data_IF_559158395529
#
_entry.id   IF_559158395529
#
_cell.length_a   1.000
_cell.length_b   1.000
_cell.length_c   1.000
_cell.angle_alpha   90.00
_cell.angle_beta   90.00
_cell.angle_gamma   90.00
#
_symmetry.space_group_name_H-M   'P 1'
#
loop_
_entity.id
_entity.type
_entity.pdbx_description
1 polymer ?
#
# COMPACT_ATOMS: atom_id res chain seq x y z
N UNK A 1 61.26 -10.35 -19.01
CA UNK A 1 61.29 -10.26 -17.62
C UNK A 1 60.19 -9.99 -16.89
N UNK A 2 60.24 -10.61 -15.76
CA UNK A 2 59.19 -10.73 -14.69
C UNK A 2 57.92 -11.23 -14.91
N UNK A 3 57.12 -12.42 -13.88
CA UNK A 3 56.62 -13.11 -13.51
C UNK A 3 55.54 -12.45 -12.60
N UNK A 4 54.76 -12.47 -11.73
CA UNK A 4 53.87 -13.97 -11.55
C UNK A 4 52.19 -14.18 -12.18
N UNK A 5 51.94 -14.98 -12.16
CA UNK A 5 51.37 -16.19 -11.05
C UNK A 5 50.20 -16.80 -11.23
N UNK A 6 49.45 -17.97 -11.48
CA UNK A 6 49.79 -18.79 -10.15
C UNK A 6 49.26 -20.43 -10.31
N UNK A 7 49.43 -20.98 -9.33
CA UNK A 7 48.57 -22.71 -9.62
C UNK A 7 47.85 -23.05 -8.67
N UNK A 8 46.34 -24.25 -8.77
CA UNK A 8 45.61 -25.28 -8.41
C UNK A 8 46.38 -26.33 -7.60
N UNK A 9 46.47 -26.72 -6.30
CA UNK A 9 46.37 -27.76 -6.21
C UNK A 9 45.44 -28.60 -4.68
N UNK A 10 44.92 -29.16 -4.42
CA UNK A 10 44.16 -29.92 -3.22
C UNK A 10 45.19 -30.93 -2.88
N UNK A 11 45.43 -31.60 -1.06
CA UNK A 11 45.14 -32.58 -0.63
C UNK A 11 44.99 -32.83 0.34
N UNK A 12 44.06 -34.02 0.77
CA UNK A 12 44.01 -35.13 1.65
C UNK A 12 43.40 -34.61 3.18
N UNK A 13 42.88 -35.43 3.50
CA UNK A 13 42.18 -36.12 5.36
C UNK A 13 43.53 -37.05 5.47
N UNK A 14 44.16 -36.55 7.00
CA UNK A 14 44.41 -37.92 7.57
C UNK A 14 44.04 -38.38 9.07
N UNK A 15 43.59 -39.11 9.74
CA UNK A 15 42.88 -39.11 10.64
C UNK A 15 43.98 -39.76 11.62
N UNK A 16 44.63 -38.92 12.99
CA UNK A 16 45.11 -39.77 13.90
C UNK A 16 44.75 -39.66 15.17
N UNK A 17 44.57 -40.73 15.89
CA UNK A 17 43.68 -40.43 17.03
C UNK A 17 44.96 -40.98 18.22
N UNK A 18 45.15 -39.92 19.29
CA UNK A 18 45.65 -40.08 20.57
C UNK A 18 44.96 -40.00 21.58
N UNK A 19 44.54 -41.06 22.39
CA UNK A 19 44.40 -41.57 23.59
C UNK A 19 45.42 -40.85 24.59
N UNK A 20 44.88 -40.58 25.42
CA UNK A 20 45.89 -39.82 26.38
C UNK A 20 44.62 -40.10 27.66
N UNK A 21 44.57 -40.95 28.55
CA UNK A 21 44.22 -41.44 29.93
C UNK A 21 45.49 -40.86 31.23
N UNK A 22 44.66 -39.67 32.01
CA UNK A 22 45.23 -39.70 32.79
C UNK A 22 43.96 -38.85 33.89
N UNK A 23 43.56 -39.49 34.27
CA UNK A 23 42.59 -39.07 35.88
C UNK A 23 43.06 -38.17 36.65
N UNK A 24 42.58 -37.13 36.71
CA UNK A 24 42.16 -36.87 38.59
C UNK A 24 40.77 -35.65 38.93
N UNK A 25 40.52 -35.69 39.81
CA UNK A 25 39.43 -35.13 39.71
C UNK A 25 39.53 -33.52 39.90
N UNK A 26 38.70 -32.42 38.83
CA UNK A 26 38.62 -31.10 39.23
C UNK A 26 37.07 -30.97 38.33
N UNK A 27 35.85 -30.58 38.84
CA UNK A 27 34.90 -30.16 38.10
C UNK A 27 35.29 -28.53 37.81
N UNK A 28 35.82 -27.88 37.06
CA UNK A 28 35.86 -26.51 36.62
C UNK A 28 34.29 -26.64 36.12
N UNK A 29 33.38 -26.01 36.58
CA UNK A 29 32.31 -25.63 35.67
C UNK A 29 32.64 -24.02 34.43
N UNK A 30 32.85 -24.63 33.49
CA UNK A 30 33.42 -23.26 32.39
C UNK A 30 32.03 -22.26 32.20
N UNK A 31 32.18 -21.67 33.69
CA UNK A 31 31.31 -20.27 32.91
C UNK A 31 31.09 -19.66 31.37
N UNK A 32 30.56 -20.21 30.97
CA UNK A 32 30.32 -19.04 29.45
C UNK A 32 29.77 -17.48 30.27
N UNK A 33 30.38 -16.71 29.80
CA UNK A 33 29.91 -15.44 30.02
C UNK A 33 28.77 -15.67 29.41
N UNK A 34 27.21 -15.26 30.25
CA UNK A 34 26.38 -14.74 29.97
C UNK A 34 26.10 -13.78 29.05
N UNK A 35 25.77 -13.83 27.68
CA UNK A 35 25.87 -12.78 26.29
C UNK A 35 24.56 -11.56 26.98
N UNK A 36 25.67 -10.46 27.36
CA UNK A 36 24.73 -9.29 27.34
C UNK A 36 23.29 -9.39 26.90
N UNK A 37 22.66 -9.43 27.53
CA UNK A 37 21.20 -8.92 26.62
C UNK A 37 20.70 -7.72 26.26
N UNK A 38 20.75 -7.76 24.92
CA UNK A 38 20.77 -6.33 24.13
C UNK A 38 19.97 -5.90 24.81
N UNK A 39 19.63 -4.50 25.56
CA UNK A 39 18.52 -3.88 26.17
C UNK A 39 17.33 -4.12 24.91
N UNK A 40 16.48 -4.61 25.16
CA UNK A 40 15.05 -4.64 24.74
C UNK A 40 14.95 -3.27 23.56
N UNK A 41 14.65 -2.76 22.44
CA UNK A 41 14.96 -1.92 21.87
C UNK A 41 13.03 -1.24 22.06
N UNK A 42 13.69 0.43 22.39
CA UNK A 42 12.12 0.56 22.92
C UNK A 42 11.92 2.20 22.27
N UNK A 43 10.82 2.45 21.59
CA UNK A 43 10.39 3.44 20.92
C UNK A 43 8.95 4.36 21.95
N UNK A 44 9.31 5.50 21.53
CA UNK A 44 8.31 6.45 21.75
C UNK A 44 7.07 6.85 21.28
N UNK A 45 6.34 6.45 21.78
CA UNK A 45 4.74 6.81 21.09
C UNK A 45 4.31 8.02 21.77
N UNK A 46 3.90 8.93 20.93
CA UNK A 46 2.86 10.43 21.26
C UNK A 46 1.88 10.10 21.02
N UNK A 47 1.39 10.68 22.07
CA UNK A 47 -0.28 10.48 21.49
C UNK A 47 -0.81 12.01 21.55
N UNK A 48 -1.53 12.34 19.94
CA UNK A 48 -2.00 13.84 20.03
C UNK A 48 -3.00 13.88 20.60
N UNK A 49 -3.28 15.07 21.16
CA UNK A 49 -5.05 15.49 21.79
C UNK A 49 -5.69 15.60 20.38
N UNK A 50 -7.28 14.87 20.85
CA UNK A 50 -8.35 15.04 19.80
C UNK A 50 -8.90 15.85 19.80
N UNK A 51 -9.55 17.04 18.72
CA UNK A 51 -10.73 18.04 18.89
C UNK A 51 -11.68 17.26 18.06
N UNK A 52 -12.69 17.30 18.38
CA UNK A 52 -14.16 16.91 17.89
C UNK A 52 -14.56 15.97 18.16
N UNK A 53 -13.80 14.91 18.99
CA UNK A 53 -13.68 13.46 19.03
C UNK A 53 -12.86 12.78 20.48
N UNK A 54 -12.36 11.72 20.39
CA UNK A 54 -11.76 11.04 21.24
C UNK A 54 -11.13 9.62 20.57
N UNK A 55 -9.94 9.55 21.27
CA UNK A 55 -9.44 7.78 21.02
C UNK A 55 -8.73 7.41 22.47
N UNK A 56 -8.87 6.15 21.84
CA UNK A 56 -8.23 4.47 23.27
C UNK A 56 -7.35 4.21 23.04
N UNK A 57 -5.77 4.21 23.45
CA UNK A 57 -4.80 3.57 22.94
C UNK A 57 -4.60 2.55 23.76
N UNK A 58 -4.79 0.87 23.22
CA UNK A 58 -4.47 -0.14 24.55
C UNK A 58 -3.67 -1.00 24.31
N UNK A 59 -2.65 -1.54 24.74
CA UNK A 59 -2.32 -1.27 26.20
C UNK A 59 -2.10 0.06 26.32
N UNK A 60 -2.29 0.78 27.52
CA UNK A 60 -2.37 1.88 28.12
C UNK A 60 -0.67 2.31 28.14
N UNK A 61 -0.24 3.49 27.35
CA UNK A 61 1.00 3.75 27.27
C UNK A 61 1.74 4.16 28.72
N UNK A 62 2.96 3.97 28.69
CA UNK A 62 3.87 4.68 30.28
C UNK A 62 3.71 5.95 30.18
N UNK A 63 4.15 6.57 30.92
CA UNK A 63 4.07 7.92 31.45
C UNK A 63 5.19 8.91 30.65
N UNK A 64 6.06 7.94 30.28
CA UNK A 64 7.30 8.67 29.01
C UNK A 64 6.84 8.45 27.73
N UNK A 65 5.76 7.34 27.58
CA UNK A 65 5.74 7.09 26.00
C UNK A 65 6.02 5.72 25.66
N UNK A 66 7.17 4.92 26.27
CA UNK A 66 8.14 4.30 26.13
C UNK A 66 7.60 3.27 25.82
N UNK A 67 7.57 1.99 24.99
CA UNK A 67 7.11 0.98 24.63
C UNK A 67 8.32 -0.01 23.96
N UNK A 68 8.38 -1.63 24.24
CA UNK A 68 8.94 -2.13 23.62
C UNK A 68 9.05 -2.61 22.15
N UNK A 69 9.58 -2.46 21.35
CA UNK A 69 9.76 -3.11 19.56
C UNK A 69 8.81 -4.44 19.68
N UNK A 70 8.09 -4.24 18.69
CA UNK A 70 6.99 -4.96 18.16
C UNK A 70 5.92 -5.19 18.86
N UNK A 71 5.38 -4.02 19.95
CA UNK A 71 4.47 -3.34 20.49
C UNK A 71 2.95 -3.58 19.79
N UNK A 72 2.08 -4.32 19.66
CA UNK A 72 0.98 -3.98 19.23
C UNK A 72 -0.20 -3.22 20.10
N UNK A 73 -0.48 -1.88 19.65
CA UNK A 73 -1.56 -1.05 20.03
C UNK A 73 -2.59 -1.48 19.35
N UNK A 74 -3.56 -1.24 20.03
CA UNK A 74 -5.00 -0.66 19.04
C UNK A 74 -5.35 0.44 19.64
N UNK A 75 -5.77 1.16 18.43
CA UNK A 75 -6.17 3.15 18.69
C UNK A 75 -7.51 2.72 18.32
N UNK A 76 -8.66 2.70 19.12
CA UNK A 76 -9.76 3.04 18.57
C UNK A 76 -10.44 4.39 19.32
N UNK A 77 -11.12 5.04 18.18
CA UNK A 77 -11.64 6.22 17.57
C UNK A 77 -13.25 6.34 18.29
N UNK A 78 -13.35 7.37 18.34
CA UNK A 78 -15.29 7.72 18.77
C UNK A 78 -15.25 9.17 18.72
N UNK A 79 -16.16 9.44 17.41
CA UNK A 79 -16.29 11.25 16.86
C UNK A 79 -17.21 11.57 18.16
N UNK A 80 -17.17 13.06 18.53
CA UNK A 80 -18.32 13.89 19.04
C UNK A 80 -19.61 13.84 18.60
N UNK A 81 -20.19 14.29 19.09
CA UNK A 81 -21.85 14.32 18.42
C UNK A 81 -21.92 16.04 17.28
N UNK A 82 -22.19 15.48 16.22
CA UNK A 82 -22.30 16.36 15.18
C UNK A 82 -21.18 16.26 14.13
N UNK A 83 -20.03 15.32 14.64
CA UNK A 83 -18.66 14.55 13.79
C UNK A 83 -19.25 13.32 13.02
N UNK A 84 -18.54 12.88 12.36
CA UNK A 84 -18.58 11.79 11.54
C UNK A 84 -16.65 11.12 12.09
N UNK A 85 -16.45 10.34 11.73
CA UNK A 85 -14.77 9.74 12.29
C UNK A 85 -14.11 9.88 10.46
N UNK A 86 -12.94 10.47 10.48
CA UNK A 86 -11.83 10.74 9.37
C UNK A 86 -11.16 9.74 9.56
N UNK A 87 -9.92 10.14 10.35
CA UNK A 87 -9.20 8.72 10.60
C UNK A 87 -8.60 8.38 11.43
N UNK A 88 -8.37 7.06 11.94
CA UNK A 88 -7.11 6.86 13.10
C UNK A 88 -5.34 6.87 12.39
N UNK A 89 -4.71 7.40 12.52
CA UNK A 89 -3.65 7.57 11.92
C UNK A 89 -2.37 7.54 13.04
N UNK A 90 -0.94 7.33 12.57
CA UNK A 90 0.05 7.40 13.43
C UNK A 90 1.11 7.88 11.87
N UNK A 91 2.54 8.37 12.10
CA UNK A 91 3.28 8.98 11.75
C UNK A 91 4.66 8.20 12.30
N UNK A 92 5.53 8.01 11.61
CA UNK A 92 7.03 7.57 11.89
C UNK A 92 8.17 8.69 10.77
N UNK A 93 8.92 8.89 11.90
CA UNK A 93 9.88 9.63 11.53
C UNK A 93 10.94 9.00 10.64
N UNK A 94 12.04 9.64 9.47
CA UNK A 94 13.35 8.71 9.17
C UNK A 94 12.53 7.46 8.29
N UNK A 95 11.53 7.71 7.35
CA UNK A 95 10.85 6.94 5.85
C UNK A 95 12.12 7.90 5.37
N UNK A 96 11.75 6.97 3.68
CA UNK A 96 12.73 7.02 2.59
C UNK A 96 12.48 9.02 2.28
N UNK A 97 10.97 9.51 2.24
CA UNK A 97 10.79 10.80 2.15
C UNK A 97 10.34 11.62 3.32
N UNK A 98 11.02 11.59 4.40
CA UNK A 98 11.28 12.04 5.64
C UNK A 98 10.16 11.72 6.52
N UNK A 99 8.96 12.28 6.91
CA UNK A 99 8.04 11.77 8.32
C UNK A 99 7.00 10.85 7.31
N UNK A 100 6.97 9.52 7.35
CA UNK A 100 6.08 9.13 6.57
C UNK A 100 4.46 9.01 7.49
N UNK A 101 3.08 8.75 7.11
CA UNK A 101 2.18 8.64 7.82
C UNK A 101 1.36 7.75 7.03
N UNK A 102 0.22 6.79 7.84
CA UNK A 102 -0.12 5.83 7.89
C UNK A 102 -1.41 6.18 8.35
N UNK A 103 -2.74 5.77 7.44
CA UNK A 103 -3.74 6.37 8.49
C UNK A 103 -4.77 5.32 8.08
N UNK A 104 -6.21 4.99 8.51
CA UNK A 104 -7.34 4.03 8.83
C UNK A 104 -8.64 4.74 8.69
N UNK A 105 -9.23 4.30 7.89
CA UNK A 105 -10.89 5.12 8.07
C UNK A 105 -11.37 4.51 8.61
N UNK A 106 -11.22 2.97 9.56
CA UNK A 106 -11.83 2.92 10.43
C UNK A 106 -11.83 2.89 11.46
N UNK A 107 -13.19 2.95 12.22
CA UNK A 107 -12.96 3.61 13.70
C UNK A 107 -11.99 2.69 15.12
N UNK A 108 -11.37 1.87 14.18
CA UNK A 108 -10.14 0.77 15.03
C UNK A 108 -8.89 0.75 13.86
N UNK A 109 -7.71 0.77 14.77
CA UNK A 109 -6.45 0.64 14.35
C UNK A 109 -5.95 -0.50 15.41
N UNK A 110 -5.03 -1.50 14.35
CA UNK A 110 -3.64 -2.01 14.87
C UNK A 110 -2.51 -1.33 14.81
N UNK A 111 -1.49 -1.36 15.38
CA UNK A 111 -0.23 -0.77 15.18
C UNK A 111 0.72 -1.33 15.53
N UNK A 112 2.14 -1.94 14.99
CA UNK A 112 2.84 -2.50 15.31
C UNK A 112 4.04 -1.85 15.77
N UNK A 113 4.23 -1.15 16.61
CA UNK A 113 5.42 -0.18 16.92
C UNK A 113 7.37 -0.72 16.55
N UNK A 114 7.66 0.09 15.62
CA UNK A 114 8.90 -0.49 14.85
C UNK A 114 10.17 1.06 14.93
N UNK A 115 9.35 1.80 15.19
CA UNK A 115 9.69 3.10 15.28
C UNK A 115 9.07 4.29 16.64
N UNK A 116 9.88 5.26 16.71
CA UNK A 116 9.32 6.56 17.45
C UNK A 116 8.21 6.66 16.52
N UNK A 117 7.14 7.42 16.93
CA UNK A 117 5.76 7.03 16.46
C UNK A 117 4.90 8.47 17.35
N UNK A 118 4.04 9.21 16.50
CA UNK A 118 2.83 10.21 16.56
C UNK A 118 1.82 9.14 16.44
N UNK A 119 0.46 9.56 17.72
CA UNK A 119 -0.56 8.54 17.03
C UNK A 119 -1.31 9.15 17.28
N UNK A 120 -2.43 9.81 16.62
CA UNK A 120 -4.05 10.52 16.74
C UNK A 120 -4.93 9.91 15.77
N UNK A 121 -6.27 10.52 16.11
CA UNK A 121 -7.50 10.29 15.54
C UNK A 121 -8.19 11.74 15.02
N UNK A 122 -7.91 12.14 13.85
CA UNK A 122 -9.06 13.17 12.83
C UNK A 122 -10.59 12.85 12.79
N UNK A 123 -11.34 14.02 12.70
CA UNK A 123 -13.02 14.02 12.98
C UNK A 123 -13.23 14.85 12.30
N UNK A 124 -14.46 14.97 11.43
CA UNK A 124 -14.94 16.01 10.89
C UNK A 124 -16.34 15.94 10.58
N UNK A 125 -17.09 17.30 10.51
CA UNK A 125 -18.19 17.77 10.91
C UNK A 125 -18.84 16.73 9.59
N UNK A 126 -20.26 15.94 9.94
CA UNK A 126 -20.88 15.32 9.68
C UNK A 126 -21.70 15.76 8.03
N UNK A 127 -21.86 16.96 8.21
CA UNK A 127 -22.63 18.03 6.92
C UNK A 127 -21.20 17.78 5.85
N UNK A 128 -20.26 17.57 6.13
CA UNK A 128 -19.32 17.50 5.12
C UNK A 128 -19.28 16.20 4.25
N UNK A 129 -19.84 15.16 4.79
CA UNK A 129 -20.09 13.72 4.65
C UNK A 129 -21.23 13.03 4.13
N UNK A 130 -22.58 13.99 4.36
CA UNK A 130 -23.59 13.61 5.12
C UNK A 130 -24.54 13.18 3.80
N UNK A 131 -23.88 13.60 2.92
CA UNK A 131 -24.88 13.36 1.52
C UNK A 131 -23.80 12.46 0.31
N UNK A 132 -22.81 11.98 0.94
CA UNK A 132 -21.40 11.01 0.28
C UNK A 132 -21.99 9.85 0.77
N UNK A 133 -21.93 8.52 -0.23
CA UNK A 133 -22.17 7.08 0.29
C UNK A 133 -20.43 6.86 0.10
N UNK A 134 -19.94 6.39 0.50
CA UNK A 134 -18.29 5.96 0.97
C UNK A 134 -18.52 4.42 0.78
N UNK A 135 -18.26 3.43 0.00
CA UNK A 135 -17.80 2.18 -0.34
C UNK A 135 -16.75 1.62 -0.06
N UNK A 136 -16.17 1.04 0.69
CA UNK A 136 -14.87 0.46 0.94
C UNK A 136 -14.34 -0.77 0.98
N UNK A 137 -12.61 -1.00 0.14
CA UNK A 137 -12.54 -2.25 0.24
C UNK A 137 -13.05 -2.99 -1.06
N UNK A 138 -13.41 -2.01 -2.30
CA UNK A 138 -13.65 -3.02 -3.41
C UNK A 138 -12.57 -4.17 -4.48
N UNK A 139 -12.36 -5.04 -4.05
CA UNK A 139 -11.23 -6.19 -4.60
C UNK A 139 -11.74 -5.95 -5.83
N UNK A 140 -10.77 -5.63 -6.86
CA UNK A 140 -10.87 -5.77 -8.09
C UNK A 140 -10.14 -6.91 -9.15
N UNK A 141 -8.97 -6.83 -7.95
CA UNK A 141 -7.72 -8.22 -8.45
C UNK A 141 -7.15 -9.03 -7.24
N UNK A 142 -6.71 -10.26 -7.60
CA UNK A 142 -5.28 -10.31 -6.39
C UNK A 142 -4.70 -11.23 -7.50
N UNK A 143 -3.35 -10.60 -8.20
CA UNK A 143 -2.79 -11.32 -9.14
C UNK A 143 -1.83 -12.07 -8.46
N UNK A 144 -1.16 -11.84 -6.94
CA UNK A 144 -0.64 -12.39 -6.33
C UNK A 144 -0.72 -12.40 -4.64
N UNK A 145 0.11 -12.07 -4.01
CA UNK A 145 -0.22 -11.90 -2.53
C UNK A 145 -0.98 -10.61 -1.92
N UNK A 146 -1.45 -9.60 -2.32
CA UNK A 146 -1.20 -8.24 -2.49
C UNK A 146 -2.97 -7.90 -2.95
N UNK A 147 -4.11 -8.15 -2.06
CA UNK A 147 -4.93 -8.10 -3.28
C UNK A 147 -5.41 -6.68 -3.57
N UNK A 148 -5.69 -6.32 -4.65
CA UNK A 148 -5.90 -4.97 -5.18
C UNK A 148 -7.41 -4.42 -5.41
N UNK A 149 -7.86 -3.15 -4.72
CA UNK A 149 -9.21 -2.98 -4.36
C UNK A 149 -9.43 -1.41 -4.77
N UNK A 150 -10.46 -0.85 -4.42
CA UNK A 150 -10.68 0.46 -4.51
C UNK A 150 -11.70 0.92 -3.73
N UNK A 151 -11.43 2.42 -3.36
CA UNK A 151 -12.53 3.05 -2.44
C UNK A 151 -13.56 3.86 -3.37
N UNK A 152 -14.80 3.95 -3.41
CA UNK A 152 -15.97 4.60 -4.24
C UNK A 152 -16.60 5.83 -3.30
N UNK A 153 -16.21 6.97 -3.84
CA UNK A 153 -16.88 7.77 -3.40
C UNK A 153 -18.58 8.16 -4.03
N UNK A 154 -19.38 8.30 -3.51
CA UNK A 154 -20.51 8.41 -4.56
C UNK A 154 -21.81 9.01 -4.08
N UNK A 155 -21.85 10.38 -4.98
CA UNK A 155 -23.10 11.26 -4.38
C UNK A 155 -24.55 10.56 -3.92
N UNK A 156 -25.49 10.81 -2.85
CA UNK A 156 -26.97 10.47 -2.87
C UNK A 156 -27.23 10.49 -4.34
N UNK A 157 -28.31 10.04 -4.40
CA UNK A 157 -28.95 10.03 -5.98
C UNK A 157 -27.90 9.81 -7.73
N UNK A 158 -26.92 9.57 -7.29
CA UNK A 158 -26.24 9.93 -8.31
C UNK A 158 -26.67 8.98 -9.66
N UNK A 159 -26.49 8.89 -10.64
CA UNK A 159 -27.48 8.77 -12.02
C UNK A 159 -26.73 8.94 -12.92
N UNK A 160 -25.58 8.42 -13.98
CA UNK A 160 -24.92 8.67 -14.87
C UNK A 160 -23.90 9.52 -14.41
N UNK A 161 -23.30 9.95 -13.46
CA UNK A 161 -22.09 11.04 -13.24
C UNK A 161 -21.27 10.60 -14.15
N UNK A 162 -20.33 11.56 -14.36
CA UNK A 162 -18.87 11.13 -14.87
C UNK A 162 -18.01 10.46 -13.55
N UNK A 163 -17.05 9.89 -14.30
CA UNK A 163 -15.66 9.72 -13.66
C UNK A 163 -14.87 9.92 -12.94
N UNK A 164 -14.36 10.27 -11.34
CA UNK A 164 -13.11 10.28 -11.54
C UNK A 164 -12.42 8.96 -10.93
N UNK A 165 -11.16 8.23 -11.70
CA UNK A 165 -10.58 7.27 -10.97
C UNK A 165 -9.29 8.43 -10.80
N UNK A 166 -8.79 8.34 -9.36
CA UNK A 166 -7.39 8.64 -8.01
C UNK A 166 -6.65 7.52 -8.31
N UNK A 167 -5.14 7.79 -8.45
CA UNK A 167 -4.12 6.85 -8.82
C UNK A 167 -3.24 7.68 -7.34
N UNK A 168 -2.62 7.23 -6.27
CA UNK A 168 -1.85 7.34 -5.13
C UNK A 168 -0.51 8.08 -5.77
N UNK A 169 0.01 8.40 -4.93
CA UNK A 169 1.11 8.95 -4.78
C UNK A 169 2.53 7.57 -3.95
N UNK A 170 3.65 8.36 -3.66
CA UNK A 170 4.35 7.11 -2.79
C UNK A 170 5.25 6.68 -3.31
N UNK A 171 5.67 7.37 -4.48
CA UNK A 171 7.01 6.47 -5.06
C UNK A 171 7.00 5.17 -5.71
N UNK A 172 5.66 4.76 -6.11
CA UNK A 172 5.34 3.76 -6.47
C UNK A 172 5.72 2.21 -5.41
N UNK A 173 5.79 2.83 -4.16
CA UNK A 173 6.25 2.20 -2.82
C UNK A 173 5.88 1.87 -1.76
N UNK A 174 4.51 2.78 -1.47
CA UNK A 174 4.06 2.95 -0.52
C UNK A 174 2.91 3.78 -0.61
N UNK A 175 1.53 3.88 0.35
CA UNK A 175 0.59 3.92 0.09
C UNK A 175 -0.72 3.38 -0.30
N UNK A 176 -2.02 3.54 -0.17
CA UNK A 176 -2.57 2.59 -1.03
C UNK A 176 -3.92 3.87 -1.24
N UNK A 177 -5.34 3.03 -1.25
CA UNK A 177 -6.78 3.94 -2.05
C UNK A 177 -6.94 4.97 -0.84
N UNK A 178 -7.10 4.85 0.63
CA UNK A 178 -7.36 5.54 1.66
C UNK A 178 -6.48 7.13 1.49
N UNK A 179 -5.33 7.24 1.28
CA UNK A 179 -4.03 8.01 1.69
C UNK A 179 -4.94 9.74 1.08
N UNK A 180 -5.68 9.72 -0.34
CA UNK A 180 -5.76 10.60 -1.25
C UNK A 180 -7.38 10.69 -0.46
N UNK A 181 -8.55 10.20 -0.08
CA UNK A 181 -9.98 10.03 0.57
C UNK A 181 -10.35 11.81 0.78
N UNK A 182 -9.22 12.52 1.03
CA UNK A 182 -9.53 14.07 1.22
C UNK A 182 -9.76 14.70 -0.01
N UNK A 183 -9.07 14.32 -1.09
CA UNK A 183 -8.76 14.65 -2.44
C UNK A 183 -10.40 14.20 -3.37
N UNK A 184 -10.71 12.75 -2.92
CA UNK A 184 -11.94 12.53 -3.39
C UNK A 184 -12.85 12.86 -2.52
N UNK A 185 -13.08 13.37 -1.74
CA UNK A 185 -13.87 13.47 -0.64
C UNK A 185 -14.53 15.42 -1.37
N UNK A 186 -13.27 15.86 -1.75
CA UNK A 186 -13.35 17.40 -2.31
C UNK A 186 -14.41 17.28 -4.04
N UNK A 187 -13.71 16.52 -4.53
CA UNK A 187 -13.79 15.74 -6.11
C UNK A 187 -15.74 15.48 -5.78
N UNK A 188 -15.99 14.98 -4.95
CA UNK A 188 -17.71 14.26 -4.99
C UNK A 188 -18.54 15.12 -4.69
N UNK A 189 -17.92 15.47 -3.07
CA UNK A 189 -18.94 17.50 -2.15
C UNK A 189 -19.65 17.89 -3.57
N UNK A 190 -19.06 18.16 -4.74
CA UNK A 190 -20.42 19.20 -5.32
C UNK A 190 -21.56 17.94 -6.66
N UNK A 191 -21.60 16.76 -6.11
CA UNK A 191 -22.42 16.04 -6.67
C UNK A 191 -22.06 15.83 -7.78
N UNK A 192 -21.52 16.16 -9.03
CA UNK A 192 -21.30 16.09 -10.29
C UNK A 192 -20.60 14.54 -10.83
N UNK A 193 -19.57 14.03 -9.69
CA UNK A 193 -19.04 12.97 -10.23
C UNK A 193 -19.22 11.30 -9.39
N UNK A 194 -19.10 10.58 -9.79
CA UNK A 194 -18.18 9.92 -8.86
C UNK A 194 -16.78 9.45 -9.12
N UNK A 195 -16.35 9.22 -7.51
CA UNK A 195 -15.43 9.22 -7.66
C UNK A 195 -14.26 7.69 -7.09
N UNK A 196 -13.76 7.08 -7.75
CA UNK A 196 -12.59 5.89 -7.25
C UNK A 196 -11.69 5.97 -7.07
N UNK A 197 -11.14 5.63 -5.83
CA UNK A 197 -9.76 5.73 -4.90
C UNK A 197 -8.87 4.48 -5.37
N UNK A 198 -8.15 4.13 -6.34
CA UNK A 198 -7.31 2.88 -6.83
C UNK A 198 -6.04 2.76 -5.61
N UNK A 199 -5.98 1.26 -5.24
CA UNK A 199 -5.23 0.63 -4.79
C UNK A 199 -3.91 -0.57 -6.13
N UNK A 200 -2.72 -0.32 -5.73
CA UNK A 200 -2.03 -1.12 -6.93
C UNK A 200 -0.86 -1.66 -6.37
N UNK A 201 0.06 -2.69 -6.69
CA UNK A 201 1.07 -3.40 -6.85
C UNK A 201 2.39 -2.48 -6.52
N UNK A 202 2.73 -2.25 -5.49
CA UNK A 202 4.21 -1.61 -5.06
C UNK A 202 5.28 -2.59 -5.85
N UNK A 203 6.74 -1.47 -6.06
CA UNK A 203 7.76 -1.82 -6.74
C UNK A 203 8.73 -3.07 -6.23
N UNK A 204 9.26 -3.87 -6.95
CA UNK A 204 10.15 -4.81 -6.26
C UNK A 204 9.27 -6.00 -5.22
N UNK A 205 9.58 -5.69 -4.01
CA UNK A 205 8.97 -6.87 -3.09
C UNK A 205 8.08 -5.99 -1.95
N UNK A 206 8.27 -5.06 -2.16
CA UNK A 206 7.53 -4.35 -0.61
C UNK A 206 6.63 -4.37 -0.21
N UNK A 207 5.58 -4.99 -0.79
CA UNK A 207 4.07 -5.42 -1.11
C UNK A 207 4.05 -6.73 -0.23
N UNK A 208 5.02 -7.48 0.14
CA UNK A 208 5.82 -8.85 0.53
C UNK A 208 5.06 -9.81 -0.77
N UNK A 209 5.12 -9.40 -1.65
CA UNK A 209 5.50 -10.31 -2.53
C UNK A 209 7.30 -10.61 -2.57
N UNK A 210 7.11 -12.37 -3.29
CA UNK A 210 8.06 -13.55 -3.59
C UNK A 210 8.78 -12.64 -4.66
N UNK A 211 8.69 -12.43 -5.51
CA UNK A 211 9.10 -12.04 -6.64
C UNK A 211 9.05 -10.80 -7.05
N UNK A 212 10.21 -10.08 -7.78
CA UNK A 212 9.88 -8.54 -8.04
C UNK A 212 8.42 -7.97 -8.53
N UNK A 213 7.77 -6.90 -8.29
CA UNK A 213 6.71 -6.44 -9.00
C UNK A 213 7.68 -5.21 -10.09
N UNK A 214 7.53 -4.86 -11.27
CA UNK A 214 8.32 -4.01 -12.17
C UNK A 214 7.05 -3.12 -12.57
N UNK A 215 7.67 -2.21 -12.81
CA UNK A 215 6.36 -0.31 -13.84
C UNK A 215 5.24 -1.27 -14.66
N UNK A 216 5.28 -2.25 -15.43
CA UNK A 216 4.60 -2.92 -16.61
C UNK A 216 3.32 -3.35 -15.67
N UNK A 217 3.85 -4.31 -14.43
CA UNK A 217 2.74 -4.83 -13.65
C UNK A 217 1.66 -3.77 -12.68
N UNK A 218 2.14 -2.87 -12.41
CA UNK A 218 1.58 -1.48 -12.19
C UNK A 218 0.80 -0.88 -13.38
N UNK A 219 1.13 -0.59 -14.34
CA UNK A 219 0.29 -0.29 -15.38
C UNK A 219 -1.06 -1.50 -15.43
N UNK A 220 -0.96 -2.32 -15.35
CA UNK A 220 -1.64 -3.57 -15.64
C UNK A 220 -2.47 -3.73 -14.55
N UNK A 221 -2.09 -3.33 -12.90
CA UNK A 221 -3.48 -2.91 -12.16
C UNK A 221 -3.89 -1.48 -12.27
N UNK A 222 -3.86 -0.98 -12.82
CA UNK A 222 -4.38 0.17 -13.11
C UNK A 222 -5.76 -0.08 -14.37
N UNK A 223 -4.77 -0.41 -15.45
CA UNK A 223 -6.19 -0.92 -16.58
C UNK A 223 -7.38 -2.17 -16.05
N UNK A 224 -6.72 -3.21 -14.71
CA UNK A 224 -7.38 -3.99 -14.10
C UNK A 224 -8.36 -3.45 -13.61
N UNK A 225 -8.06 -2.29 -12.71
CA UNK A 225 -8.94 -1.29 -12.09
C UNK A 225 -10.01 -0.33 -12.66
N UNK A 226 -9.58 0.11 -13.78
CA UNK A 226 -10.38 0.73 -14.83
C UNK A 226 -11.55 -0.49 -15.29
N UNK A 227 -11.09 -1.47 -16.40
CA UNK A 227 -11.79 -2.32 -16.51
C UNK A 227 -13.40 -2.88 -15.50
N UNK A 228 -12.64 -3.09 -14.21
CA UNK A 228 -13.57 -3.60 -12.79
C UNK A 228 -14.40 -2.55 -12.91
N UNK A 229 -13.89 -1.24 -12.57
CA UNK A 229 -14.66 -0.14 -12.60
C UNK A 229 -15.73 0.63 -13.51
N UNK A 230 -15.40 0.08 -14.97
CA UNK A 230 -16.35 -0.28 -16.03
C UNK A 230 -17.22 -0.96 -15.87
N UNK A 231 -17.53 -2.24 -15.81
CA UNK A 231 -18.43 -3.26 -15.68
C UNK A 231 -18.86 -2.80 -14.56
N UNK A 232 -18.70 -2.01 -13.07
CA UNK A 232 -19.77 -1.91 -11.85
C UNK A 232 -19.83 -0.74 -11.59
N UNK A 233 -19.84 0.46 -12.99
CA UNK A 233 -19.60 1.63 -12.43
C UNK A 233 -21.46 1.93 -12.18
N UNK A 234 -22.10 1.52 -12.30
CA UNK A 234 -23.64 1.93 -12.90
C UNK A 234 -24.45 1.77 -10.96
N UNK A 235 -23.81 0.54 -10.48
CA UNK A 235 -24.16 0.36 -8.66
C UNK A 235 -24.05 1.62 -8.38
N UNK A 236 -22.95 2.33 -8.50
CA UNK A 236 -22.56 3.74 -7.74
C UNK A 236 -22.75 4.58 -8.88
N UNK A 237 -24.23 4.96 -9.85
CA UNK A 237 -24.51 5.94 -10.28
C UNK A 237 -23.38 6.59 -11.34
N UNK A 238 -22.46 6.15 -10.81
CA UNK A 238 -21.03 6.24 -12.40
C UNK A 238 -21.58 6.33 -13.61
N UNK A 239 -20.82 6.58 -14.97
CA UNK A 239 -21.01 6.56 -15.89
C UNK A 239 -19.52 5.89 -17.06
N UNK A 240 -19.77 4.39 -17.25
CA UNK A 240 -18.55 3.85 -17.60
C UNK A 240 -17.40 4.47 -18.71
N UNK A 241 -18.58 5.62 -19.64
CA UNK A 241 -18.28 5.99 -21.00
C UNK A 241 -17.03 7.46 -20.76
N UNK A 242 -17.26 7.68 -19.74
CA UNK A 242 -16.65 9.33 -19.14
C UNK A 242 -16.12 9.04 -18.00
N UNK A 243 -14.40 8.72 -17.95
CA UNK A 243 -13.41 8.59 -16.95
C UNK A 243 -12.76 9.85 -17.31
N UNK A 244 -12.32 10.90 -15.77
CA UNK A 244 -11.48 11.62 -15.96
C UNK A 244 -10.31 10.81 -14.81
N UNK A 245 -9.10 10.58 -15.26
CA UNK A 245 -7.88 9.95 -14.29
C UNK A 245 -6.97 11.00 -13.79
N UNK A 246 -6.78 11.21 -12.69
CA UNK A 246 -5.66 11.79 -11.77
C UNK A 246 -5.21 11.18 -10.85
N UNK A 247 -4.03 11.98 -10.12
CA UNK A 247 -2.77 11.18 -9.06
C UNK A 247 -1.53 12.45 -9.16
N UNK A 248 -0.89 12.42 -7.90
CA UNK A 248 0.15 12.53 -7.48
C UNK A 248 1.46 12.00 -7.40
N UNK A 249 2.59 12.48 -7.78
CA UNK A 249 3.91 12.14 -8.39
C UNK A 249 3.67 10.33 -8.78
N UNK A 250 4.22 9.42 -8.20
CA UNK A 250 3.98 8.15 -8.91
C UNK A 250 2.26 7.96 -9.64
N UNK A 251 1.28 8.56 -8.66
CA UNK A 251 0.01 8.27 -9.37
C UNK A 251 -0.04 9.04 -10.26
N UNK A 252 0.38 10.12 -10.74
CA UNK A 252 0.71 11.28 -11.54
C UNK A 252 1.31 10.58 -13.25
N UNK A 253 1.81 10.05 -12.90
CA UNK A 253 2.88 9.39 -13.45
C UNK A 253 1.95 7.68 -13.94
N UNK A 254 1.63 6.97 -13.05
CA UNK A 254 0.54 6.36 -13.94
C UNK A 254 -0.70 7.31 -13.98
N UNK A 255 -1.38 7.84 -14.11
CA UNK A 255 -2.69 8.38 -15.02
C UNK A 255 -2.59 8.88 -16.24
N UNK A 256 -0.97 9.61 -16.64
CA UNK A 256 -0.26 9.49 -17.68
C UNK A 256 -0.37 8.40 -18.92
N UNK A 257 0.13 7.13 -18.24
CA UNK A 257 0.16 6.17 -18.47
C UNK A 257 -0.87 5.38 -18.97
N UNK A 258 -2.05 5.98 -18.01
CA UNK A 258 -3.35 4.93 -18.44
C UNK A 258 -3.94 5.36 -19.53
N UNK A 259 -4.31 6.56 -20.23
CA UNK A 259 -4.32 7.70 -20.97
C UNK A 259 -3.77 7.08 -22.37
N UNK A 260 -2.18 7.26 -22.18
CA UNK A 260 -1.13 7.23 -22.75
C UNK A 260 -0.78 5.67 -23.49
N UNK A 261 -0.87 4.85 -23.01
CA UNK A 261 -0.46 3.31 -23.01
C UNK A 261 -1.85 2.77 -23.49
N UNK A 262 -3.08 2.92 -22.90
CA UNK A 262 -3.95 2.20 -23.04
C UNK A 262 -4.49 1.42 -24.57
N UNK A 263 -3.55 1.70 -25.83
CA UNK A 263 -3.70 1.71 -26.78
C UNK A 263 -2.57 0.03 -26.97
N UNK A 264 -2.03 0.36 -26.01
CA UNK A 264 -0.72 -1.19 -25.81
C UNK A 264 -1.76 -2.30 -25.35
N UNK A 265 -2.66 -1.80 -24.34
CA UNK A 265 -3.37 -3.46 -23.67
C UNK A 265 -3.90 -4.44 -24.57
N UNK A 266 -3.11 -5.58 -24.14
CA UNK A 266 -3.21 -6.61 -24.75
C UNK A 266 -2.71 -7.56 -24.63
N UNK A 267 -2.83 -9.17 -25.04
CA UNK A 267 -1.94 -10.41 -23.98
C UNK A 267 -1.11 -10.78 -24.90
N UNK A 268 -0.37 -10.12 -25.59
CA UNK A 268 0.90 -10.37 -26.56
C UNK A 268 2.46 -10.36 -25.41
N UNK A 269 2.17 -10.21 -24.00
CA UNK A 269 3.14 -10.12 -23.05
C UNK A 269 3.79 -8.68 -22.94
N UNK A 270 4.96 -8.26 -22.06
CA UNK A 270 5.60 -6.69 -22.09
C UNK A 270 6.66 -7.62 -22.06
N UNK A 271 7.44 -7.31 -24.02
CA UNK A 271 8.96 -7.47 -23.38
C UNK A 271 9.25 -8.93 -23.70
N UNK A 272 8.06 -10.04 -23.42
CA UNK A 272 7.49 -11.39 -23.79
C UNK A 272 8.76 -11.45 -25.17
N UNK A 273 8.08 -11.36 -26.38
CA UNK A 273 8.40 -11.22 -27.56
C UNK A 273 9.42 -9.90 -28.00
N UNK A 274 10.23 -9.87 -28.84
CA UNK A 274 11.23 -8.72 -29.15
C UNK A 274 9.70 -7.57 -30.12
N UNK A 275 10.19 -6.67 -29.73
CA UNK A 275 9.05 -5.73 -30.18
C UNK A 275 7.50 -5.38 -29.59
N UNK A 276 7.26 -6.43 -28.56
CA UNK A 276 5.84 -6.82 -27.89
C UNK A 276 6.49 -6.31 -26.97
N UNK A 277 5.32 -4.93 -26.59
CA UNK A 277 5.05 -4.11 -25.18
C UNK A 277 3.58 -4.16 -24.73
N UNK A 278 3.01 -5.08 -24.74
CA UNK A 278 1.43 -4.74 -24.61
C UNK A 278 1.77 -5.31 -23.08
N UNK A 279 0.30 -4.30 -22.35
CA UNK A 279 -0.30 -4.62 -20.95
C UNK A 279 -1.72 -5.34 -20.68
N UNK A 280 -1.53 -6.91 -19.92
CA UNK A 280 -2.58 -7.10 -20.22
C UNK A 280 -2.64 -6.96 -18.45
N UNK A 281 -4.37 -6.28 -18.83
CA UNK A 281 -5.34 -6.03 -17.62
C UNK A 281 -5.33 -7.05 -16.51
N UNK A 282 -5.12 -6.68 -15.22
CA UNK A 282 -5.45 -7.74 -13.95
C UNK A 282 -6.29 -7.92 -13.94
N UNK A 283 -7.43 -7.44 -14.19
CA UNK A 283 -8.91 -7.83 -14.54
C UNK A 283 -9.59 -7.71 -15.98
N UNK A 284 -9.95 -8.88 -16.19
CA UNK A 284 -11.03 -8.75 -17.19
C UNK A 284 -12.35 -9.46 -17.17
N UNK A 285 -13.12 -8.40 -17.49
CA UNK A 285 -14.73 -8.75 -17.54
C UNK A 285 -15.46 -10.11 -17.84
N UNK A 286 -16.18 -10.60 -17.50
CA UNK A 286 -16.76 -11.97 -17.76
C UNK A 286 -17.07 -11.72 -19.32
N UNK A 287 -16.42 -12.73 -20.05
CA UNK A 287 -16.93 -13.02 -21.62
C UNK A 287 -16.77 -11.15 -22.62
N UNK A 288 -15.66 -10.53 -21.89
CA UNK A 288 -15.10 -9.72 -22.93
C UNK A 288 -13.82 -10.13 -23.30
N UNK A 289 -13.34 -9.44 -24.87
CA UNK A 289 -11.58 -10.03 -24.95
C UNK A 289 -11.14 -9.04 -24.64
N UNK A 290 -10.01 -9.02 -24.89
CA UNK A 290 -8.70 -8.08 -24.46
C UNK A 290 -8.78 -6.67 -25.41
N UNK A 291 -8.94 -7.55 -26.50
CA UNK A 291 -9.36 -6.14 -27.92
C UNK A 291 -10.36 -5.14 -26.87
N UNK A 292 -11.97 -6.10 -26.61
CA UNK A 292 -12.90 -5.05 -26.29
C UNK A 292 -12.56 -4.10 -25.01
N UNK A 293 -11.82 -4.40 -23.84
CA UNK A 293 -11.50 -3.78 -23.04
C UNK A 293 -9.97 -2.34 -23.56
N UNK A 294 -9.68 -2.84 -24.01
CA UNK A 294 -8.70 -2.15 -25.03
C UNK A 294 -9.36 -0.75 -25.61
N UNK A 295 -10.57 -0.77 -26.55
CA UNK A 295 -10.88 -0.33 -26.99
C UNK A 295 -12.21 0.79 -26.03
N UNK A 296 -12.87 -0.12 -25.35
CA UNK A 296 -13.46 0.17 -24.02
C UNK A 296 -12.77 1.56 -22.83
N UNK A 297 -11.52 1.22 -22.91
CA UNK A 297 -10.24 1.36 -21.40
C UNK A 297 -9.78 3.15 -22.61
N UNK A 298 -9.63 2.78 -23.80
CA UNK A 298 -8.80 3.91 -24.65
C UNK A 298 -10.14 4.95 -24.80
N UNK A 299 -11.15 4.63 -25.02
CA UNK A 299 -12.51 5.19 -25.39
C UNK A 299 -12.84 6.14 -24.48
N UNK A 300 -12.72 5.63 -23.52
CA UNK A 300 -13.93 6.13 -22.11
C UNK A 300 -13.07 7.42 -21.73
N UNK A 301 -11.75 7.21 -21.22
CA UNK A 301 -10.68 8.07 -20.79
C UNK A 301 -10.89 9.66 -21.26
N UNK A 302 -11.76 11.01 -20.91
CA UNK A 302 -12.02 11.86 -21.65
C UNK A 302 -10.93 13.12 -20.84
N UNK A 303 -10.17 13.17 -19.69
CA UNK A 303 -9.58 13.90 -19.37
C UNK A 303 -7.97 13.21 -18.46
N UNK A 304 -6.87 13.85 -18.27
CA UNK A 304 -5.73 13.35 -17.66
C UNK A 304 -5.59 14.42 -16.59
N UNK A 305 -5.33 14.40 -14.96
CA UNK A 305 -4.72 15.59 -14.57
C UNK A 305 -3.62 15.18 -13.33
N UNK A 306 -2.42 14.88 -14.22
CA UNK A 306 -1.45 14.41 -13.18
C UNK A 306 -0.79 15.53 -12.40
N UNK A 307 -0.02 15.15 -11.74
CA UNK A 307 0.33 16.15 -10.10
C UNK A 307 1.74 15.74 -9.95
#
# INVERSE_FOLDING_TARGET
>A
MNRPTCKLLAMMVTLVAILFVFSTNSAAALLFPKGEEKPAETFTVTPVPAENGSYKITPKLPADGKVPAGTVLRVKAKPASGFSMDAVYYTVKGGIWGTTYYESFSAEMKITVTKDMVVGATFMPRSLVKDVKVTQDVIYAKPRVKPLKYDVYSPKGAKKLPIIVILHGGGWSSNNEDIMRGLARELVKGGKYVVFSIDYRWINNLDGEAQPTYMQKLIEDVFGAIAHIQEHAARYGGDPTRIGVTGDSAGGHLAEAAATLSPLIGAGGFGENNGVYQYMPTYLPKGKSVDQVRSEITSAIKAVAPS
#
